data_IF_951114688174
#
_entry.id   IF_951114688174
#
_cell.length_a   1.000
_cell.length_b   1.000
_cell.length_c   1.000
_cell.angle_alpha   90.00
_cell.angle_beta   90.00
_cell.angle_gamma   90.00
#
_symmetry.space_group_name_H-M   'P 1'
#
loop_
_entity.id
_entity.type
_entity.pdbx_description
1 polymer ?
#
# COMPACT_ATOMS: atom_id res chain seq x y z
N UNK A 1 69.71 -39.78 -8.33
CA UNK A 1 69.71 -38.45 -8.53
C UNK A 1 69.10 -37.53 -7.88
N UNK A 2 69.32 -36.47 -7.43
CA UNK A 2 68.79 -35.15 -6.32
C UNK A 2 67.87 -34.82 -7.18
N UNK A 3 66.79 -34.17 -6.70
CA UNK A 3 65.96 -33.25 -7.12
C UNK A 3 64.87 -32.71 -5.98
N UNK A 4 65.46 -31.68 -5.66
CA UNK A 4 64.80 -31.03 -4.18
C UNK A 4 63.85 -29.96 -5.39
N UNK A 5 62.32 -30.16 -4.88
CA UNK A 5 61.70 -29.36 -5.28
C UNK A 5 60.75 -28.05 -4.30
N UNK A 6 61.42 -27.18 -4.60
CA UNK A 6 60.93 -26.19 -3.53
C UNK A 6 59.93 -25.19 -3.89
N UNK A 7 59.31 -24.90 -2.37
CA UNK A 7 57.79 -24.59 -2.32
C UNK A 7 58.02 -22.93 -2.36
N UNK A 8 57.29 -22.64 -3.35
CA UNK A 8 56.87 -20.85 -3.10
C UNK A 8 56.19 -20.19 -1.81
N UNK A 9 56.60 -19.39 -1.30
CA UNK A 9 56.33 -18.18 -0.58
C UNK A 9 55.10 -17.89 -1.09
N UNK A 10 54.45 -18.42 0.58
CA UNK A 10 52.91 -17.57 0.59
C UNK A 10 53.53 -16.33 0.99
N UNK A 11 53.18 -15.34 0.23
CA UNK A 11 52.91 -13.64 0.09
C UNK A 11 51.62 -13.55 0.79
N UNK A 12 51.25 -13.29 2.13
CA UNK A 12 50.43 -12.50 2.82
C UNK A 12 50.07 -11.17 2.38
N UNK A 13 49.48 -10.52 1.51
CA UNK A 13 48.94 -9.53 1.27
C UNK A 13 47.92 -9.16 2.94
N UNK A 14 48.34 -8.59 3.62
CA UNK A 14 47.40 -7.73 4.71
C UNK A 14 47.25 -6.56 3.76
N UNK A 15 45.85 -6.74 3.29
CA UNK A 15 45.07 -5.19 2.92
C UNK A 15 44.24 -5.00 4.33
N UNK A 16 45.00 -4.19 4.46
CA UNK A 16 44.16 -3.16 6.02
C UNK A 16 42.76 -2.70 5.41
N UNK A 17 41.63 -3.46 6.25
CA UNK A 17 40.12 -2.89 6.29
C UNK A 17 40.16 -1.72 6.77
N UNK A 18 39.71 -0.50 6.20
CA UNK A 18 38.69 0.38 5.78
C UNK A 18 37.76 0.77 4.82
N UNK A 19 36.96 -0.15 4.55
CA UNK A 19 35.77 0.12 3.87
C UNK A 19 34.73 -0.73 4.28
N UNK A 20 34.10 -0.60 5.75
CA UNK A 20 33.47 -1.14 6.40
C UNK A 20 31.89 -0.81 6.25
N UNK A 21 30.84 -0.69 5.57
CA UNK A 21 29.48 -1.03 5.75
C UNK A 21 28.86 0.36 5.71
N UNK A 22 28.75 0.98 5.04
CA UNK A 22 27.43 1.77 4.70
C UNK A 22 26.31 0.94 3.71
N UNK A 23 26.03 -0.12 4.46
CA UNK A 23 24.96 -0.87 3.83
C UNK A 23 23.89 -0.19 3.58
N UNK A 24 23.78 0.69 2.70
CA UNK A 24 22.16 1.61 2.37
C UNK A 24 21.04 0.84 3.16
N UNK A 25 20.86 2.12 3.98
CA UNK A 25 19.27 2.31 4.77
C UNK A 25 18.26 2.78 3.35
N UNK A 26 18.61 2.28 2.17
CA UNK A 26 17.96 2.80 0.68
C UNK A 26 16.23 2.24 0.75
N UNK A 27 16.38 1.08 1.58
CA UNK A 27 14.63 0.73 1.28
C UNK A 27 13.78 0.69 2.34
N UNK A 28 13.85 1.92 3.37
CA UNK A 28 12.88 2.46 3.91
C UNK A 28 12.27 3.70 3.97
N UNK A 29 12.84 4.42 3.00
CA UNK A 29 12.49 5.92 2.57
C UNK A 29 11.59 6.08 1.49
N UNK A 30 11.19 5.09 0.94
CA UNK A 30 9.83 4.90 -0.37
C UNK A 30 9.16 4.53 0.17
N UNK A 31 9.07 3.72 1.11
CA UNK A 31 7.80 2.61 2.31
C UNK A 31 7.40 3.94 3.06
N UNK A 32 8.20 4.49 3.71
CA UNK A 32 8.22 6.00 4.49
C UNK A 32 7.35 6.88 3.55
N UNK A 33 7.65 7.48 2.44
CA UNK A 33 6.85 8.22 1.64
C UNK A 33 5.47 7.94 1.36
N UNK A 34 5.12 6.89 1.24
CA UNK A 34 4.12 6.31 0.60
C UNK A 34 2.92 5.86 1.83
N UNK A 35 3.55 5.19 2.95
CA UNK A 35 3.19 5.45 4.25
C UNK A 35 2.52 6.69 4.84
N UNK A 36 3.27 7.54 4.88
CA UNK A 36 3.08 9.33 5.21
C UNK A 36 1.92 9.59 3.89
N UNK A 37 2.22 9.39 2.24
CA UNK A 37 1.43 9.88 1.67
C UNK A 37 -0.39 9.20 2.24
N UNK A 38 -0.05 8.12 2.69
CA UNK A 38 -1.85 7.47 2.84
C UNK A 38 -2.50 7.46 4.45
N UNK A 39 -1.44 8.65 4.70
CA UNK A 39 -2.09 8.65 6.63
C UNK A 39 -1.34 7.82 7.45
N UNK A 40 -0.75 6.94 7.16
CA UNK A 40 -0.46 5.76 8.00
C UNK A 40 0.82 5.91 9.02
N UNK A 41 0.82 5.94 10.39
CA UNK A 41 2.02 5.99 10.67
C UNK A 41 3.54 5.22 10.38
N UNK A 42 4.74 5.79 10.38
CA UNK A 42 6.14 5.74 10.21
C UNK A 42 6.74 4.76 11.23
N UNK A 43 7.86 3.91 11.00
CA UNK A 43 7.94 2.89 12.65
C UNK A 43 7.15 2.61 13.02
N UNK A 44 5.75 1.88 12.74
CA UNK A 44 4.64 1.51 13.36
C UNK A 44 4.92 -0.05 13.31
N UNK A 45 5.66 -0.98 13.62
CA UNK A 45 5.83 -2.39 13.19
C UNK A 45 4.33 -3.24 12.54
N UNK A 46 3.65 -2.76 12.59
CA UNK A 46 2.00 -2.97 12.51
C UNK A 46 2.11 -2.67 10.57
N UNK A 47 2.82 -1.76 10.11
CA UNK A 47 2.28 -1.02 9.17
C UNK A 47 4.02 -1.30 8.28
N UNK A 48 4.54 -2.34 8.85
CA UNK A 48 5.73 -2.35 7.81
C UNK A 48 5.86 -3.20 6.68
N UNK A 49 4.30 -4.07 6.73
CA UNK A 49 4.32 -5.06 5.39
C UNK A 49 3.53 -4.26 4.51
N UNK A 50 2.83 -2.79 4.63
CA UNK A 50 1.93 -1.97 3.65
C UNK A 50 3.39 -1.93 2.24
N UNK A 51 2.84 -1.79 1.33
CA UNK A 51 3.39 -1.16 -0.01
C UNK A 51 4.59 -1.70 -0.35
N UNK A 52 4.95 -2.82 0.58
CA UNK A 52 6.35 -3.69 0.23
C UNK A 52 5.91 -4.93 -0.03
N UNK A 53 5.31 -5.26 -0.34
CA UNK A 53 4.58 -7.10 -0.35
C UNK A 53 3.71 -6.68 -1.89
N UNK A 54 3.38 -7.99 -2.06
CA UNK A 54 3.10 -7.85 -3.39
C UNK A 54 1.24 -7.90 -3.37
N UNK A 55 0.64 -7.97 -2.35
CA UNK A 55 -0.31 -7.51 -2.15
C UNK A 55 -1.51 -6.84 -1.88
N UNK A 56 -0.37 -5.87 -0.49
CA UNK A 56 -1.19 -4.57 -0.26
C UNK A 56 -0.39 -2.76 -0.66
N UNK A 57 -1.26 -3.11 -1.69
CA UNK A 57 -0.95 -1.88 -2.44
C UNK A 57 -1.83 -1.06 -2.45
N UNK A 58 -3.43 -1.33 -2.45
CA UNK A 58 -4.40 -0.10 -2.29
C UNK A 58 -4.22 0.51 -0.76
N UNK A 59 -4.06 2.22 -1.13
CA UNK A 59 -4.33 2.79 0.25
C UNK A 59 -5.21 2.76 -0.05
N UNK A 60 -6.18 2.27 1.30
CA UNK A 60 -8.18 2.52 1.43
C UNK A 60 -8.31 3.46 2.82
N UNK A 61 -9.19 4.55 2.33
CA UNK A 61 -9.80 5.09 3.82
C UNK A 61 -10.88 4.09 3.93
N UNK A 62 -11.26 3.79 5.45
CA UNK A 62 -11.92 3.34 5.87
C UNK A 62 -12.97 3.80 6.73
N UNK A 63 -14.07 4.07 5.83
CA UNK A 63 -15.45 3.95 7.33
C UNK A 63 -15.80 3.25 8.08
N UNK A 64 -16.68 4.13 9.06
CA UNK A 64 -17.07 3.13 10.54
C UNK A 64 -17.45 1.87 10.11
N UNK A 65 -18.47 2.16 9.19
CA UNK A 65 -19.11 0.53 8.69
C UNK A 65 -18.37 -0.15 7.85
N UNK A 66 -17.09 -0.18 7.10
CA UNK A 66 -16.34 -0.73 6.11
C UNK A 66 -15.37 -1.32 7.58
N UNK A 67 -14.63 -0.48 8.49
CA UNK A 67 -14.19 -1.31 9.85
C UNK A 67 -14.48 -2.22 10.56
N UNK A 68 -16.33 -2.00 10.86
CA UNK A 68 -17.08 -2.64 11.76
C UNK A 68 -16.93 -4.24 10.69
N UNK A 69 -17.79 -3.99 9.73
CA UNK A 69 -17.85 -5.51 8.47
C UNK A 69 -16.41 -6.04 8.34
N UNK A 70 -15.59 -5.28 8.01
CA UNK A 70 -14.34 -5.90 7.75
C UNK A 70 -13.63 -7.13 9.13
N UNK A 71 -13.96 -6.42 10.66
CA UNK A 71 -13.65 -7.06 11.51
C UNK A 71 -14.80 -8.46 11.76
N UNK A 72 -15.75 -8.69 11.55
CA UNK A 72 -16.92 -9.13 11.86
C UNK A 72 -16.80 -10.14 10.82
N UNK A 73 -16.37 -10.07 9.42
CA UNK A 73 -16.28 -10.58 8.20
C UNK A 73 -14.78 -11.60 8.34
N UNK A 74 -13.87 -11.96 8.99
CA UNK A 74 -12.74 -12.15 9.44
C UNK A 74 -11.78 -11.87 8.73
N UNK A 75 -11.40 -10.32 8.33
CA UNK A 75 -10.89 -9.62 7.94
C UNK A 75 -10.35 -8.37 9.19
N UNK A 76 -9.33 -8.45 10.04
CA UNK A 76 -8.95 -7.66 11.26
C UNK A 76 -8.79 -6.43 10.95
N UNK A 77 -8.68 -5.88 9.72
CA UNK A 77 -8.34 -4.14 9.40
C UNK A 77 -9.28 -3.63 10.04
N UNK A 78 -10.66 -3.59 10.52
CA UNK A 78 -11.05 -2.30 11.10
C UNK A 78 -10.29 -2.07 12.23
N UNK A 79 -9.90 -2.90 13.35
CA UNK A 79 -9.26 -2.73 14.13
C UNK A 79 -7.96 -2.44 13.83
N UNK A 80 -6.96 -3.35 13.03
CA UNK A 80 -5.78 -2.68 12.52
C UNK A 80 -5.35 -1.40 11.92
N UNK A 81 -6.40 -0.62 11.58
CA UNK A 81 -6.46 0.38 10.93
C UNK A 81 -6.86 1.25 12.53
N UNK A 82 -7.88 0.91 12.94
CA UNK A 82 -7.91 2.05 14.12
C UNK A 82 -6.84 1.78 15.56
N UNK A 83 -5.99 0.69 14.98
CA UNK A 83 -5.10 1.13 16.14
C UNK A 83 -3.60 1.97 15.59
N UNK A 84 -3.20 1.96 13.83
CA UNK A 84 -2.95 2.79 13.22
C UNK A 84 -2.99 4.21 13.57
N UNK A 85 -4.27 4.63 13.50
CA UNK A 85 -4.81 5.97 13.83
C UNK A 85 -4.69 6.08 15.18
N UNK A 86 -4.39 5.50 15.92
CA UNK A 86 -4.41 6.17 17.46
C UNK A 86 -2.63 5.98 17.81
N UNK A 87 -1.37 5.35 16.76
CA UNK A 87 -0.65 5.61 17.24
C UNK A 87 -0.20 6.78 16.12
N UNK A 88 -1.00 7.28 15.41
CA UNK A 88 -0.99 8.34 14.79
C UNK A 88 -1.11 9.61 15.22
N UNK A 89 -2.14 9.80 15.78
CA UNK A 89 -2.94 10.96 15.94
C UNK A 89 -3.06 10.65 18.10
N UNK A 90 -2.91 10.00 18.80
CA UNK A 90 -3.06 9.79 20.14
C UNK A 90 -4.19 9.69 20.46
N UNK A 91 -5.07 9.64 19.64
CA UNK A 91 -6.84 9.23 20.16
C UNK A 91 -7.22 7.94 19.12
N UNK A 92 -8.43 6.98 19.98
CA UNK A 92 -9.34 6.24 18.92
C UNK A 92 -9.81 7.07 17.64
N UNK A 93 -10.29 6.41 17.10
CA UNK A 93 -10.97 7.02 15.84
C UNK A 93 -12.56 6.63 16.76
N UNK A 94 -13.37 8.34 16.15
CA UNK A 94 -14.94 8.53 16.37
C UNK A 94 -15.41 7.73 15.59
N UNK A 95 -16.76 8.24 15.58
CA UNK A 95 -17.95 7.56 14.76
C UNK A 95 -17.91 8.29 13.07
N UNK A 96 -17.07 9.52 13.22
CA UNK A 96 -17.55 9.94 12.13
C UNK A 96 -15.71 9.78 11.20
N UNK A 97 -14.54 9.56 12.35
CA UNK A 97 -13.35 9.41 11.88
C UNK A 97 -13.18 8.69 10.79
N UNK A 98 -12.87 8.70 9.45
CA UNK A 98 -11.99 7.95 8.65
C UNK A 98 -10.72 7.62 8.95
N UNK A 99 -10.03 6.07 8.56
CA UNK A 99 -9.06 5.37 9.13
C UNK A 99 -8.47 4.93 8.06
N UNK A 100 -7.19 5.30 7.71
CA UNK A 100 -5.92 5.28 6.37
C UNK A 100 -6.31 3.52 7.03
N UNK A 101 -5.50 2.54 5.66
CA UNK A 101 -5.33 1.61 5.99
C UNK A 101 -4.69 0.95 4.09
N UNK A 102 -3.41 0.13 4.40
CA UNK A 102 -3.20 -0.84 2.99
C UNK A 102 -3.63 -2.23 2.97
N UNK A 103 -4.82 -1.95 1.94
CA UNK A 103 -5.76 -2.96 1.37
C UNK A 103 -5.06 -3.96 0.53
N UNK A 104 -5.69 -5.33 0.48
CA UNK A 104 -4.87 -5.95 -0.62
C UNK A 104 -5.82 -5.78 -2.29
N UNK A 105 -4.79 -5.35 -2.87
CA UNK A 105 -5.18 -4.81 -4.40
C UNK A 105 -5.70 -6.26 -5.27
N UNK A 106 -5.25 -7.28 -4.91
CA UNK A 106 -5.60 -8.65 -5.65
C UNK A 106 -7.17 -8.90 -5.28
N UNK A 107 -7.74 -8.95 -4.13
CA UNK A 107 -9.46 -9.41 -3.95
C UNK A 107 -9.67 -7.63 -3.33
N UNK A 108 -9.59 -6.52 -4.42
CA UNK A 108 -10.53 -5.56 -4.53
C UNK A 108 -11.15 -5.04 -3.44
N UNK A 109 -10.22 -5.24 -2.15
CA UNK A 109 -11.07 -4.77 -0.42
C UNK A 109 -11.82 -3.48 -0.24
N UNK A 110 -10.81 -2.56 -0.97
CA UNK A 110 -11.17 -1.36 -0.59
C UNK A 110 -12.62 -0.94 -1.55
N UNK A 111 -12.32 -1.06 -2.75
CA UNK A 111 -13.44 -0.83 -3.64
C UNK A 111 -14.82 -1.43 -3.49
N UNK A 112 -14.80 -2.81 -2.70
CA UNK A 112 -15.60 -3.59 -2.73
C UNK A 112 -16.32 -3.20 -1.28
N UNK A 113 -15.60 -2.34 -0.50
CA UNK A 113 -16.10 -1.69 0.73
C UNK A 113 -17.00 -0.22 0.61
N UNK A 114 -15.98 0.78 0.05
CA UNK A 114 -16.71 1.72 -1.14
C UNK A 114 -18.13 1.48 -1.47
N UNK A 115 -18.03 0.39 -2.34
CA UNK A 115 -19.65 0.18 -3.17
C UNK A 115 -20.73 -0.46 -1.81
N UNK A 116 -20.27 -1.53 -1.07
CA UNK A 116 -21.11 -1.90 0.17
C UNK A 116 -21.33 -0.66 0.74
N UNK A 117 -20.53 0.30 1.37
CA UNK A 117 -20.88 1.37 2.07
C UNK A 117 -20.63 2.89 2.08
N UNK A 118 -21.54 3.09 0.41
CA UNK A 118 -21.40 4.43 -0.53
C UNK A 118 -21.26 5.53 0.54
N UNK A 119 -21.87 5.75 1.82
CA UNK A 119 -22.19 7.05 2.57
C UNK A 119 -21.39 6.70 3.74
N UNK A 120 -20.30 5.97 4.18
CA UNK A 120 -19.34 6.03 5.43
C UNK A 120 -18.03 6.67 5.10
N UNK A 121 -17.94 6.91 4.22
CA UNK A 121 -16.65 7.90 3.48
C UNK A 121 -15.75 6.65 3.33
N UNK A 122 -15.88 5.32 3.10
CA UNK A 122 -15.14 4.41 2.76
C UNK A 122 -14.65 4.74 1.17
N UNK A 123 -13.21 5.12 0.84
CA UNK A 123 -12.74 5.45 -0.25
C UNK A 123 -11.49 5.04 -1.02
N UNK A 124 -11.22 4.99 -2.06
CA UNK A 124 -9.88 4.57 -2.82
C UNK A 124 -8.87 5.83 -2.34
N UNK A 125 -7.71 6.34 -1.92
CA UNK A 125 -7.33 7.28 -2.18
C UNK A 125 -5.72 7.00 -2.94
N UNK A 126 -5.19 5.65 -3.12
CA UNK A 126 -4.69 5.37 -4.27
C UNK A 126 -4.68 4.04 -4.68
N UNK A 127 -3.58 3.82 -5.34
CA UNK A 127 -3.30 2.11 -5.28
C UNK A 127 -1.71 2.22 -6.02
N UNK A 128 -0.42 1.84 -5.07
CA UNK A 128 1.00 1.44 -5.21
C UNK A 128 1.38 0.61 -6.08
N UNK A 129 1.94 0.54 -6.94
CA UNK A 129 2.83 -0.27 -7.74
C UNK A 129 4.54 -0.27 -7.17
N UNK A 130 4.63 -1.15 -6.17
CA UNK A 130 6.04 -1.31 -6.01
C UNK A 130 7.06 -1.78 -6.91
N UNK A 131 6.25 -2.75 -7.71
CA UNK A 131 7.45 -3.46 -8.57
C UNK A 131 7.72 -2.80 -9.96
N UNK A 132 7.13 -1.60 -10.40
CA UNK A 132 7.42 -0.40 -11.44
C UNK A 132 8.87 0.28 -10.99
N UNK A 133 9.02 0.62 -12.63
CA UNK A 133 10.22 1.35 -12.71
C UNK A 133 10.40 2.68 -13.59
N UNK A 134 10.17 4.11 -12.63
CA UNK A 134 10.48 3.76 -11.24
C UNK A 134 9.02 3.74 -10.35
N UNK A 135 8.97 3.59 -9.77
CA UNK A 135 7.89 3.07 -8.52
C UNK A 135 6.86 4.12 -8.77
N UNK A 136 5.53 3.90 -9.05
CA UNK A 136 4.49 4.42 -9.74
C UNK A 136 2.98 3.58 -8.84
N UNK A 137 1.93 4.81 -8.97
CA UNK A 137 0.71 4.10 -8.63
C UNK A 137 -0.54 5.22 -9.23
N UNK A 138 -1.43 4.61 -9.23
CA UNK A 138 -2.64 5.04 -9.62
C UNK A 138 -3.48 5.96 -8.92
N UNK A 139 -3.52 7.32 -9.10
CA UNK A 139 -4.31 8.33 -8.49
C UNK A 139 -5.81 8.43 -9.11
N UNK A 140 -6.40 9.12 -7.83
CA UNK A 140 -7.98 9.57 -8.63
C UNK A 140 -8.75 8.43 -8.91
N UNK A 141 -8.54 7.06 -8.75
CA UNK A 141 -9.00 5.87 -8.57
C UNK A 141 -10.95 5.86 -8.15
N UNK A 142 -11.85 5.86 -9.02
CA UNK A 142 -13.39 6.18 -8.48
C UNK A 142 -13.59 5.04 -7.37
N UNK A 143 -13.87 5.34 -6.26
CA UNK A 143 -14.42 4.46 -4.84
C UNK A 143 -15.43 3.39 -5.75
N UNK A 144 -15.12 2.84 -6.21
CA UNK A 144 -15.50 1.31 -6.99
C UNK A 144 -14.33 0.17 -6.92
N UNK A 145 -15.29 -0.81 -6.71
CA UNK A 145 -14.51 -2.16 -6.61
C UNK A 145 -14.06 -2.15 -8.53
N UNK A 146 -15.15 -2.03 -8.98
CA UNK A 146 -15.06 -2.00 -10.73
C UNK A 146 -13.71 -1.02 -11.56
N UNK A 147 -13.59 -0.22 -10.62
CA UNK A 147 -12.60 1.17 -10.71
C UNK A 147 -11.15 0.32 -10.52
N UNK A 148 -11.15 -0.01 -9.27
CA UNK A 148 -9.75 -0.53 -8.42
C UNK A 148 -9.52 -2.10 -9.70
N UNK A 149 -10.74 -2.59 -10.19
CA UNK A 149 -10.55 -3.96 -10.81
C UNK A 149 -9.48 -3.61 -12.17
N UNK A 150 -9.98 -2.19 -12.67
CA UNK A 150 -9.14 -1.66 -13.71
C UNK A 150 -7.64 -1.36 -13.62
N UNK A 151 -7.60 -0.53 -12.58
CA UNK A 151 -6.13 -0.86 -11.97
C UNK A 151 -5.01 -1.67 -11.60
N UNK A 152 -6.02 -3.02 -11.30
CA UNK A 152 -5.52 -4.26 -11.01
C UNK A 152 -5.09 -4.63 -12.17
N UNK A 153 -5.95 -4.87 -13.28
CA UNK A 153 -5.49 -5.60 -14.47
C UNK A 153 -4.93 -4.85 -15.24
N UNK A 154 -4.38 -3.23 -14.70
CA UNK A 154 -3.58 -2.50 -15.34
C UNK A 154 -2.11 -3.14 -15.24
N UNK A 155 -1.94 -2.87 -14.01
CA UNK A 155 -0.49 -3.35 -12.90
C UNK A 155 -0.82 -5.10 -12.97
N UNK A 156 -1.63 -5.93 -13.88
CA UNK A 156 -0.93 -7.08 -14.17
C UNK A 156 -1.04 -7.79 -12.66
N UNK A 157 -1.86 -7.58 -11.50
CA UNK A 157 -1.66 -7.93 -10.48
C UNK A 157 -2.89 -9.32 -10.48
N UNK A 158 -2.59 -10.52 -10.00
CA UNK A 158 -3.31 -11.46 -9.59
C UNK A 158 -4.48 -11.60 -9.15
N UNK A 159 -5.60 -12.02 -9.08
CA UNK A 159 -6.87 -12.06 -8.75
C UNK A 159 -6.93 -12.92 -7.00
N UNK A 160 -7.30 -13.01 -6.07
CA UNK A 160 -7.13 -14.12 -5.30
C UNK A 160 -8.52 -13.31 -4.36
N UNK A 161 -8.96 -14.62 -3.19
CA UNK A 161 -9.87 -14.19 -2.05
C UNK A 161 -9.33 -13.73 -1.18
N UNK A 162 -10.37 -12.58 -0.46
CA UNK A 162 -10.23 -12.03 1.14
C UNK A 162 -11.39 -12.13 1.78
N UNK A 163 -11.27 -13.02 3.37
CA UNK A 163 -12.82 -12.99 4.27
C UNK A 163 -13.49 -11.72 4.01
N UNK A 164 -14.63 -12.03 3.67
CA UNK A 164 -15.55 -10.77 4.00
C UNK A 164 -15.96 -9.90 2.74
N UNK A 165 -14.83 -10.48 1.25
CA UNK A 165 -15.24 -10.06 -0.13
C UNK A 165 -15.64 -11.13 -1.06
N UNK A 166 -16.93 -10.89 -1.16
CA UNK A 166 -17.75 -11.76 -1.94
C UNK A 166 -17.49 -11.60 -3.82
N UNK A 167 -16.89 -12.09 -4.11
CA UNK A 167 -16.69 -11.88 -5.61
C UNK A 167 -15.12 -11.20 -6.04
N UNK A 168 -14.32 -11.85 -5.35
CA UNK A 168 -12.68 -10.87 -5.50
C UNK A 168 -12.22 -10.36 -7.29
N UNK A 169 -13.41 -10.78 -7.88
CA UNK A 169 -13.27 -10.47 -9.67
C UNK A 169 -14.87 -8.92 -9.77
N UNK A 170 -13.98 -7.86 -9.80
CA UNK A 170 -14.55 -6.86 -10.46
C UNK A 170 -14.60 -6.87 -12.05
N UNK A 171 -15.15 -5.90 -12.59
CA UNK A 171 -15.43 -6.33 -13.61
C UNK A 171 -14.37 -4.88 -14.59
N UNK A 172 -13.41 -4.56 -14.99
CA UNK A 172 -12.97 -3.45 -15.40
C UNK A 172 -14.05 -2.73 -16.55
N UNK A 173 -14.59 -3.02 -17.33
CA UNK A 173 -15.53 -3.01 -17.88
C UNK A 173 -16.63 -2.04 -17.78
N UNK A 174 -17.08 -2.43 -16.31
CA UNK A 174 -18.16 -1.55 -15.52
C UNK A 174 -17.39 0.12 -15.13
N UNK A 175 -15.64 0.32 -15.50
CA UNK A 175 -15.21 1.65 -15.21
C UNK A 175 -15.22 1.98 -16.29
N UNK A 176 -15.82 1.85 -17.16
CA UNK A 176 -15.28 3.16 -18.74
C UNK A 176 -14.74 4.30 -18.67
N UNK A 177 -15.23 5.21 -17.41
CA UNK A 177 -14.62 6.59 -17.91
C UNK A 177 -13.27 7.03 -17.21
N UNK A 178 -12.46 6.25 -15.90
CA UNK A 178 -11.27 6.40 -15.45
C UNK A 178 -10.19 5.54 -16.67
N UNK A 179 -9.40 6.34 -16.92
CA UNK A 179 -8.19 6.00 -17.67
C UNK A 179 -6.98 5.63 -16.69
N UNK A 180 -6.63 4.31 -16.35
CA UNK A 180 -5.99 4.31 -15.47
C UNK A 180 -4.20 4.46 -15.67
N UNK A 181 -4.15 4.45 -17.36
CA UNK A 181 -2.87 5.43 -17.97
C UNK A 181 -2.61 6.67 -17.68
N UNK A 182 -3.53 7.33 -17.78
CA UNK A 182 -3.49 9.14 -17.78
C UNK A 182 -3.50 9.14 -16.02
N UNK A 183 -3.57 8.62 -14.91
CA UNK A 183 -3.59 8.86 -13.49
C UNK A 183 -2.72 7.92 -13.10
N UNK A 184 -1.57 7.25 -13.46
CA UNK A 184 -0.15 6.93 -13.41
C UNK A 184 0.58 8.09 -13.00
N UNK A 185 1.09 8.21 -12.04
CA UNK A 185 1.98 9.17 -11.77
C UNK A 185 3.50 8.17 -10.60
N UNK A 186 4.93 8.82 -10.27
CA UNK A 186 4.94 8.75 -9.42
C UNK A 186 4.77 8.96 -7.85
N UNK A 187 4.91 8.22 -7.11
CA UNK A 187 3.93 8.71 -5.88
C UNK A 187 5.64 9.52 -5.19
N UNK A 188 6.68 9.73 -5.12
CA UNK A 188 7.13 10.53 -4.91
C UNK A 188 7.39 12.22 -4.59
N UNK A 189 6.30 12.42 -5.07
CA UNK A 189 5.43 13.76 -5.08
C UNK A 189 4.73 14.19 -4.29
N UNK A 190 3.75 13.49 -3.82
CA UNK A 190 2.58 13.67 -3.43
C UNK A 190 2.14 13.85 -1.91
N UNK A 191 3.24 14.49 -1.38
CA UNK A 191 3.02 14.85 0.00
C UNK A 191 2.20 16.45 -0.40
N UNK A 192 1.62 17.08 -1.44
CA UNK A 192 1.24 17.89 -2.16
C UNK A 192 -0.34 17.30 -2.24
N UNK A 193 -0.38 16.55 -2.57
CA UNK A 193 -2.29 15.50 -3.41
C UNK A 193 -3.07 16.06 -2.44
N UNK A 194 -3.20 16.84 -1.89
CA UNK A 194 -4.87 17.18 -0.55
C UNK A 194 -5.56 16.37 -0.93
N UNK A 195 -5.93 15.90 0.42
CA UNK A 195 -6.55 14.90 1.12
C UNK A 195 -7.98 15.22 -0.07
N UNK A 196 -8.71 14.25 -0.74
CA UNK A 196 -9.72 14.59 -1.36
C UNK A 196 -10.64 14.96 -0.94
N UNK A 197 -11.37 16.16 -0.91
CA UNK A 197 -12.32 17.33 -0.30
C UNK A 197 -13.74 16.29 -0.18
N UNK A 198 -13.75 15.75 0.77
CA UNK A 198 -15.20 15.38 0.43
C UNK A 198 -16.14 16.36 0.34
N UNK A 199 -16.45 16.16 -0.79
CA UNK A 199 -17.54 16.84 -1.83
C UNK A 199 -18.70 16.35 -0.38
N UNK A 200 -19.05 17.05 1.47
CA UNK A 200 -20.23 17.07 1.26
C UNK A 200 -21.24 17.92 0.97
N UNK A 201 -21.90 16.88 -0.09
CA UNK A 201 -23.40 17.21 -0.03
C UNK A 201 -24.25 17.63 1.02
N UNK A 202 -24.53 18.74 1.00
CA UNK A 202 -25.18 19.09 1.72
C UNK A 202 -26.85 18.48 1.69
N UNK A 203 -27.03 17.40 2.83
CA UNK A 203 -28.33 17.09 2.71
C UNK A 203 -29.21 18.27 2.76
N UNK A 204 -30.02 18.62 1.94
CA UNK A 204 -31.23 19.35 2.46
C UNK A 204 -32.26 18.77 2.37
#
# INVERSE_FOLDING_TARGET
ATMASRRPVCVLCIFLILGAGVCAVVGNELQDQVLNACGLPTGYVQTSHCFVDSTHHTCCVLGPEARAYADSSGNPIGTASSKAFFAKHGRMPNATDVTPWCTCFGSLVCGYYADKFPNDGTAIKFIYQPQSDPPQGALNVPSSRHCEAKARDYFEVAAHGTPGVSDPRGSSAQCPNYNVAANVAPLAPLENVGSPSVQRHDLR
#
